data_IF_788221722743
#
_entry.id   IF_788221722743
#
_cell.length_a   1.000
_cell.length_b   1.000
_cell.length_c   1.000
_cell.angle_alpha   90.00
_cell.angle_beta   90.00
_cell.angle_gamma   90.00
#
_symmetry.space_group_name_H-M   'P 1'
#
loop_
_entity.id
_entity.type
_entity.pdbx_description
1 polymer ?
#
# COMPACT_ATOMS: atom_id res chain seq x y z
N UNK A 1 -10.38 27.71 -8.74
CA UNK A 1 -9.84 26.53 -8.55
C UNK A 1 -11.27 25.52 -8.78
N UNK A 2 -11.28 25.54 -9.97
CA UNK A 2 -12.38 24.31 -10.67
C UNK A 2 -11.94 23.45 -10.16
N UNK A 3 -12.98 22.43 -9.61
CA UNK A 3 -12.17 20.82 -9.41
C UNK A 3 -12.53 19.53 -10.47
N UNK A 4 -11.31 19.85 -11.00
CA UNK A 4 -11.70 18.58 -11.87
C UNK A 4 -11.41 16.97 -11.70
N UNK A 5 -12.81 16.76 -12.40
CA UNK A 5 -13.14 15.06 -12.42
C UNK A 5 -12.92 14.64 -12.08
N UNK A 6 -11.81 14.42 -13.56
CA UNK A 6 -10.44 13.56 -13.96
C UNK A 6 -9.69 13.29 -12.21
N UNK A 7 -9.50 14.00 -10.96
CA UNK A 7 -8.52 13.94 -9.69
C UNK A 7 -9.74 13.60 -8.96
N UNK A 8 -10.58 13.91 -8.97
CA UNK A 8 -11.72 13.44 -8.33
C UNK A 8 -11.93 11.77 -8.06
N UNK A 9 -11.78 11.34 -9.57
CA UNK A 9 -12.22 9.97 -10.02
C UNK A 9 -10.89 8.99 -9.78
N UNK A 10 -9.55 10.06 -9.83
CA UNK A 10 -7.98 9.40 -9.63
C UNK A 10 -8.42 8.78 -8.22
N UNK A 11 -8.24 9.86 -6.94
CA UNK A 11 -8.48 9.51 -5.69
C UNK A 11 -9.16 8.51 -5.49
N UNK A 12 -10.59 8.26 -5.87
CA UNK A 12 -11.10 7.28 -5.86
C UNK A 12 -10.90 6.11 -6.04
N UNK A 13 -10.26 5.67 -6.85
CA UNK A 13 -9.81 4.70 -7.44
C UNK A 13 -8.44 4.47 -6.98
N UNK A 14 -7.68 5.40 -6.16
CA UNK A 14 -6.69 5.11 -5.14
C UNK A 14 -7.08 5.22 -3.75
N UNK A 15 -8.15 5.23 -3.41
CA UNK A 15 -9.00 4.71 -2.29
C UNK A 15 -9.61 3.35 -2.47
N UNK A 16 -10.06 3.21 -3.58
CA UNK A 16 -10.27 1.38 -3.48
C UNK A 16 -9.50 0.62 -4.11
N UNK A 17 -8.72 1.30 -4.50
CA UNK A 17 -7.15 -0.26 -4.49
C UNK A 17 -6.41 0.21 -3.27
N UNK A 18 -6.12 0.83 -2.67
CA UNK A 18 -5.52 1.28 -0.85
C UNK A 18 -6.57 0.50 -0.35
N UNK A 19 -8.15 0.51 -0.26
CA UNK A 19 -8.61 -0.58 0.91
C UNK A 19 -8.67 -1.86 0.93
N UNK A 20 -8.26 -2.55 -0.29
CA UNK A 20 -7.79 -3.77 -0.31
C UNK A 20 -7.06 -4.39 0.55
N UNK A 21 -5.65 -3.13 0.76
CA UNK A 21 -4.71 -3.64 1.46
C UNK A 21 -4.96 -3.51 3.22
N UNK A 22 -6.01 -2.10 3.00
CA UNK A 22 -6.76 -2.24 4.78
C UNK A 22 -7.55 -3.39 5.26
N UNK A 23 -8.38 -4.09 3.92
CA UNK A 23 -8.63 -4.92 4.50
C UNK A 23 -8.73 -6.11 5.04
N UNK A 24 -7.52 -6.40 4.30
CA UNK A 24 -6.60 -7.23 3.73
C UNK A 24 -6.00 -7.69 5.44
N UNK A 25 -5.24 -6.19 5.92
CA UNK A 25 -5.10 -5.63 6.89
C UNK A 25 -5.50 -6.56 8.43
N UNK A 26 -6.72 -5.60 8.33
CA UNK A 26 -7.66 -6.08 9.64
C UNK A 26 -8.14 -7.62 9.36
N UNK A 27 -8.22 -8.63 8.33
CA UNK A 27 -8.03 -9.74 8.47
C UNK A 27 -6.69 -10.41 9.14
N UNK A 28 -5.49 -9.78 9.03
CA UNK A 28 -4.56 -10.49 9.34
C UNK A 28 -4.52 -10.00 10.95
N UNK A 29 -4.90 -9.37 11.31
CA UNK A 29 -4.83 -8.36 12.73
C UNK A 29 -5.49 -9.98 13.39
N UNK A 30 -6.93 -9.77 13.06
CA UNK A 30 -8.21 -10.83 13.50
C UNK A 30 -7.56 -12.17 13.91
N UNK A 31 -6.22 -12.44 12.88
CA UNK A 31 -5.73 -13.96 12.50
C UNK A 31 -4.39 -13.68 13.16
N UNK A 32 -4.24 -13.04 13.98
CA UNK A 32 -2.69 -12.32 14.26
C UNK A 32 -1.39 -13.11 13.47
N UNK A 33 -1.57 -13.32 11.79
CA UNK A 33 -0.65 -13.74 11.13
C UNK A 33 -0.87 -13.09 9.92
N UNK A 34 0.15 -13.09 9.28
CA UNK A 34 0.14 -12.97 7.71
C UNK A 34 0.08 -13.75 7.18
N UNK A 35 -0.93 -13.98 6.35
CA UNK A 35 -1.52 -15.17 5.20
C UNK A 35 -1.01 -14.65 4.32
N UNK A 36 -0.48 -13.77 3.57
CA UNK A 36 0.99 -13.30 2.78
C UNK A 36 1.78 -13.39 2.61
N UNK A 37 2.82 -13.60 1.40
CA UNK A 37 3.94 -14.64 1.68
C UNK A 37 4.82 -12.86 2.09
N UNK A 38 6.41 -12.86 2.25
CA UNK A 38 6.71 -12.18 2.51
C UNK A 38 7.74 -11.47 1.21
N UNK A 39 7.22 -12.42 0.06
CA UNK A 39 7.86 -11.93 -1.11
C UNK A 39 6.79 -10.78 -1.83
N UNK A 40 5.35 -11.06 -1.62
CA UNK A 40 4.49 -10.34 -1.80
C UNK A 40 4.68 -8.46 -1.41
N UNK A 41 4.97 -8.16 -0.04
CA UNK A 41 5.40 -6.94 0.73
C UNK A 41 6.84 -7.11 -0.46
N UNK A 42 7.78 -7.59 -0.34
CA UNK A 42 9.13 -6.95 -1.00
C UNK A 42 8.39 -6.82 -2.26
N UNK A 43 7.83 -7.29 -3.16
CA UNK A 43 7.63 -6.76 -4.89
C UNK A 43 6.64 -5.51 -4.52
N UNK A 44 5.75 -5.44 -3.28
CA UNK A 44 4.91 -4.12 -3.63
C UNK A 44 5.75 -2.93 -2.56
N UNK A 45 6.83 -3.14 -2.13
CA UNK A 45 7.56 -1.90 -1.74
C UNK A 45 8.15 -1.88 -2.86
N UNK A 46 9.31 -2.47 -3.85
CA UNK A 46 9.94 -2.65 -5.06
C UNK A 46 9.24 -2.08 -5.97
N UNK A 47 7.77 -2.42 -6.69
CA UNK A 47 7.35 -1.68 -7.23
C UNK A 47 6.27 -0.30 -6.99
N UNK A 48 6.04 -0.37 -5.86
CA UNK A 48 5.50 0.92 -4.97
C UNK A 48 6.71 2.12 -4.95
N UNK A 49 8.00 1.82 -4.77
CA UNK A 49 8.65 2.77 -4.84
C UNK A 49 9.40 3.25 -6.30
N UNK A 50 9.25 2.65 -7.63
CA UNK A 50 9.39 2.66 -8.59
C UNK A 50 8.56 3.64 -9.57
N UNK A 51 6.85 3.45 -8.76
CA UNK A 51 6.11 4.05 -9.12
C UNK A 51 5.57 4.94 -8.95
N UNK A 52 6.24 5.17 -7.47
CA UNK A 52 6.56 6.76 -6.77
C UNK A 52 7.63 7.34 -7.47
N UNK A 53 8.85 7.06 -7.84
CA UNK A 53 9.32 7.76 -8.75
C UNK A 53 9.31 8.54 -10.09
N UNK A 54 8.19 7.28 -10.48
CA UNK A 54 7.97 7.48 -12.07
C UNK A 54 6.45 8.67 -11.80
N UNK A 55 6.08 8.57 -10.81
CA UNK A 55 4.58 9.53 -10.42
C UNK A 55 5.23 10.69 -10.05
N UNK A 56 6.40 11.10 -9.33
CA UNK A 56 6.65 12.88 -8.89
C UNK A 56 7.66 13.07 -10.58
N UNK A 57 7.96 12.09 -10.79
CA UNK A 57 8.28 12.58 -12.11
C UNK A 57 7.56 13.33 -13.60
N UNK A 58 6.23 12.33 -13.20
CA UNK A 58 4.65 12.93 -14.01
C UNK A 58 3.95 14.12 -13.20
N UNK A 59 4.81 14.32 -11.93
CA UNK A 59 3.82 15.37 -11.37
C UNK A 59 2.51 15.11 -11.00
N UNK A 60 2.31 13.98 -10.91
CA UNK A 60 0.83 13.43 -10.89
C UNK A 60 0.32 13.35 -9.12
N UNK A 61 -0.01 13.99 -8.67
CA UNK A 61 -0.64 13.73 -7.17
C UNK A 61 -1.18 12.53 -6.71
N UNK A 62 -2.18 12.43 -7.43
CA UNK A 62 -3.08 11.02 -7.12
C UNK A 62 -2.45 9.62 -6.95
N UNK A 63 -0.91 9.66 -7.69
CA UNK A 63 -0.70 8.23 -7.54
C UNK A 63 0.39 8.87 -6.71
N UNK A 64 1.10 9.65 -6.37
CA UNK A 64 1.97 10.19 -5.21
C UNK A 64 1.38 9.95 -3.99
N UNK A 65 0.13 10.01 -3.80
CA UNK A 65 -0.40 9.66 -2.37
C UNK A 65 -0.67 8.78 -2.28
N UNK A 66 -0.88 8.11 -3.19
CA UNK A 66 -1.63 6.56 -3.41
C UNK A 66 -0.66 5.42 -3.05
N UNK A 67 1.00 5.78 -3.70
CA UNK A 67 1.69 4.74 -3.60
C UNK A 67 2.33 4.84 -1.93
N UNK A 68 2.40 6.08 -1.93
CA UNK A 68 3.11 6.95 -0.48
C UNK A 68 2.34 6.15 0.64
N UNK A 69 1.17 5.76 0.63
CA UNK A 69 0.13 5.74 1.52
C UNK A 69 0.09 3.66 1.99
N UNK A 70 0.53 3.22 1.16
CA UNK A 70 0.78 1.48 0.90
C UNK A 70 2.08 1.20 1.75
N UNK A 71 2.96 2.08 1.52
CA UNK A 71 4.36 1.82 2.34
C UNK A 71 4.23 1.22 3.79
N UNK A 72 3.10 1.87 4.74
CA UNK A 72 3.06 1.70 6.25
C UNK A 72 2.25 0.59 6.19
N UNK A 73 1.62 -0.02 5.25
CA UNK A 73 1.24 -1.43 5.48
C UNK A 73 1.93 -2.15 5.21
N UNK A 74 2.75 -2.45 4.31
CA UNK A 74 3.73 -3.44 3.89
C UNK A 74 4.89 -3.74 4.80
N UNK A 75 5.49 -2.45 5.37
CA UNK A 75 6.45 -2.30 6.69
C UNK A 75 5.77 -2.84 7.58
N UNK A 76 4.81 -2.61 8.13
CA UNK A 76 3.94 -3.33 9.18
C UNK A 76 3.67 -4.97 9.81
N UNK A 77 3.37 -5.55 8.05
CA UNK A 77 3.13 -6.78 7.56
C UNK A 77 4.23 -7.43 8.20
N UNK A 78 5.79 -7.14 7.60
CA UNK A 78 6.68 -7.52 7.39
C UNK A 78 7.29 -7.55 8.87
N UNK A 79 7.27 -6.30 9.83
CA UNK A 79 7.49 -6.51 11.53
C UNK A 79 6.22 -7.94 11.71
N UNK A 80 5.43 -7.50 11.62
CA UNK A 80 4.09 -8.74 11.82
C UNK A 80 4.71 -10.34 12.19
N UNK A 81 5.39 -10.94 10.38
CA UNK A 81 5.47 -11.82 10.41
C UNK A 81 7.11 -11.75 10.90
N UNK A 82 8.28 -11.07 10.96
CA UNK A 82 9.63 -10.98 11.78
C UNK A 82 9.42 -11.52 13.42
N UNK A 83 8.05 -11.11 13.60
CA UNK A 83 7.23 -11.34 15.35
C UNK A 83 6.91 -12.79 15.36
N UNK A 84 6.50 -13.27 14.43
CA UNK A 84 5.75 -14.70 14.48
C UNK A 84 6.89 -15.59 14.00
N UNK A 85 8.09 -14.95 13.38
CA UNK A 85 9.02 -16.54 13.36
C UNK A 85 9.87 -16.32 14.36
N UNK A 86 10.42 -15.39 15.37
CA UNK A 86 11.30 -15.35 16.41
C UNK A 86 10.15 -16.05 17.58
N UNK A 87 9.12 -16.32 17.06
CA UNK A 87 8.58 -17.01 18.52
C UNK A 87 7.78 -18.39 18.27
N UNK A 88 8.05 -18.78 16.78
CA UNK A 88 8.31 -20.48 16.85
C UNK A 88 9.75 -21.43 16.76
#
# INVERSE_FOLDING_TARGET
MTIDWWLLLGFGGQLMFSARFLVQWLVSEKAKQSIVPKAFWYFSIGGSSLLLIYAIYRQDPVFILGQSAGFIIYLRNLQLIKKHEARS
#
